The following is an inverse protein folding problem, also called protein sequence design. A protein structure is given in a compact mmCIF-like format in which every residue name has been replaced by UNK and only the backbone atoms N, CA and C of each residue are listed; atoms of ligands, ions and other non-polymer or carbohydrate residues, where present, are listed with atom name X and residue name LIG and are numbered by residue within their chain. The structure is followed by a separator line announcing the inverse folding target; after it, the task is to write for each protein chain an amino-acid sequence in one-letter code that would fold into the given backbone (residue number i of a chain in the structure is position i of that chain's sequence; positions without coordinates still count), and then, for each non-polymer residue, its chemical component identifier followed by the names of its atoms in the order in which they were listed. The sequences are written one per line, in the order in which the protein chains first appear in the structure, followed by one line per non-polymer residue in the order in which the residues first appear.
data_IF_432470565054
#
_entry.id   IF_432470565054
#
_cell.length_a   1.000
_cell.length_b   1.000
_cell.length_c   1.000
_cell.angle_alpha   90.00
_cell.angle_beta   90.00
_cell.angle_gamma   90.00
#
_symmetry.space_group_name_H-M   'P 1'
#
loop_
_entity.id
_entity.type
_entity.pdbx_description
1 polymer ?
#
# COMPACT_ATOMS: atom_id res chain seq x y z
N UNK A 1 -45.66 -25.63 -4.73
CA UNK A 1 -46.44 -24.47 -3.95
C UNK A 1 -45.08 -23.44 -3.47
N UNK A 2 -44.83 -21.98 -4.23
CA UNK A 2 -43.72 -21.41 -3.30
C UNK A 2 -44.32 -20.45 -2.34
N UNK A 3 -43.77 -20.40 -0.91
CA UNK A 3 -44.17 -19.44 -0.22
C UNK A 3 -43.69 -18.07 -0.76
N UNK A 4 -44.09 -17.35 -1.72
CA UNK A 4 -43.70 -15.73 -1.87
C UNK A 4 -43.71 -15.18 -0.32
N UNK A 5 -42.39 -15.26 0.24
CA UNK A 5 -41.80 -14.61 1.94
C UNK A 5 -42.60 -13.16 1.28
N UNK A 6 -43.71 -12.75 2.30
CA UNK A 6 -44.27 -11.53 1.74
C UNK A 6 -43.03 -10.35 3.04
N UNK A 7 -42.16 -9.91 1.77
CA UNK A 7 -41.43 -8.86 2.33
C UNK A 7 -41.86 -7.53 2.33
N UNK A 8 -42.33 -6.92 3.62
CA UNK A 8 -42.57 -5.62 3.70
C UNK A 8 -41.65 -4.38 3.23
N UNK A 9 -42.51 -3.30 2.85
CA UNK A 9 -41.91 -2.48 2.14
C UNK A 9 -41.16 -2.00 2.93
N UNK A 10 -40.75 -1.55 3.95
CA UNK A 10 -39.76 -1.49 5.24
C UNK A 10 -38.83 -2.15 5.16
N UNK A 11 -38.49 -3.64 5.22
CA UNK A 11 -37.87 -4.32 5.05
C UNK A 11 -36.88 -3.81 3.73
N UNK A 12 -37.59 -3.80 2.71
CA UNK A 12 -36.73 -3.40 1.24
C UNK A 12 -36.27 -2.38 1.72
N UNK A 13 -36.99 -1.21 2.05
CA UNK A 13 -36.29 0.34 1.98
C UNK A 13 -35.11 -0.01 3.11
N UNK A 14 -34.81 -0.72 4.22
CA UNK A 14 -34.00 -0.58 5.36
C UNK A 14 -32.86 -1.28 4.79
N UNK A 15 -33.12 -2.46 4.21
CA UNK A 15 -32.40 -3.18 3.16
C UNK A 15 -30.81 -2.44 2.01
N UNK A 16 -32.07 -1.58 1.17
CA UNK A 16 -31.22 -0.69 0.14
C UNK A 16 -30.49 0.28 1.16
N UNK A 17 -31.22 0.95 2.29
CA UNK A 17 -30.06 1.93 3.23
C UNK A 17 -29.01 1.50 3.57
N UNK A 18 -29.67 -0.13 3.90
CA UNK A 18 -27.63 -0.81 4.45
C UNK A 18 -26.73 -1.13 3.11
N UNK A 19 -27.00 -1.24 2.14
CA UNK A 19 -26.53 -1.39 1.01
C UNK A 19 -25.70 -0.01 0.14
N UNK A 20 -26.72 0.69 0.58
CA UNK A 20 -26.11 2.38 0.35
C UNK A 20 -25.06 2.74 1.19
N UNK A 21 -24.92 2.31 2.84
CA UNK A 21 -24.25 2.57 3.93
C UNK A 21 -23.00 1.76 3.39
N UNK A 22 -22.85 0.46 2.99
CA UNK A 22 -22.05 0.02 2.84
C UNK A 22 -21.14 0.44 1.61
N UNK A 23 -21.41 0.90 0.21
CA UNK A 23 -20.45 1.80 -0.50
C UNK A 23 -20.42 3.08 0.12
N UNK A 24 -20.73 4.18 1.02
CA UNK A 24 -20.54 4.82 1.71
C UNK A 24 -19.12 4.69 2.27
N UNK A 25 -19.28 3.85 3.73
CA UNK A 25 -18.30 3.62 4.34
C UNK A 25 -16.67 2.84 3.78
N UNK A 26 -17.44 2.21 2.23
CA UNK A 26 -16.37 1.80 1.58
C UNK A 26 -15.61 2.69 0.74
N UNK A 27 -16.09 3.69 0.35
CA UNK A 27 -15.54 4.69 -0.33
C UNK A 27 -14.61 5.74 0.36
N UNK A 28 -15.15 6.11 1.95
CA UNK A 28 -14.70 6.93 2.54
C UNK A 28 -13.29 5.93 2.93
N UNK A 29 -13.56 4.63 3.21
CA UNK A 29 -11.97 3.77 3.44
C UNK A 29 -10.84 3.99 2.24
N UNK A 30 -11.60 4.05 1.37
CA UNK A 30 -10.53 3.79 0.26
C UNK A 30 -9.69 5.43 -0.28
N UNK A 31 -11.06 6.45 -0.12
CA UNK A 31 -10.19 7.63 0.49
C UNK A 31 -9.23 7.99 0.87
N UNK A 32 -9.82 7.34 2.47
CA UNK A 32 -8.61 7.55 3.54
C UNK A 32 -7.21 6.71 3.44
N UNK A 33 -7.43 5.72 2.38
CA UNK A 33 -6.12 5.20 1.99
C UNK A 33 -5.07 5.80 1.57
N UNK A 34 -5.80 6.33 0.28
CA UNK A 34 -5.36 6.71 -0.74
C UNK A 34 -4.38 8.37 -0.52
N UNK A 35 -5.17 8.95 0.39
CA UNK A 35 -4.92 10.11 0.98
C UNK A 35 -3.19 9.68 1.90
N UNK A 36 -3.53 8.61 2.35
CA UNK A 36 -2.84 8.35 3.77
C UNK A 36 -0.82 8.20 3.01
N UNK A 37 -1.32 7.36 2.06
CA UNK A 37 -0.31 6.64 1.07
C UNK A 37 0.14 7.87 0.36
N UNK A 38 -0.53 8.80 -0.37
CA UNK A 38 -0.07 10.59 -0.86
C UNK A 38 1.00 10.96 -0.13
N UNK A 39 0.21 11.04 1.43
CA UNK A 39 1.13 12.13 2.44
C UNK A 39 2.26 11.26 2.81
N UNK A 40 2.62 9.83 2.91
CA UNK A 40 3.55 9.67 3.50
C UNK A 40 4.55 9.36 1.86
N UNK A 41 4.43 9.65 0.39
CA UNK A 41 5.13 10.10 -0.13
C UNK A 41 5.57 11.00 -0.63
N UNK A 42 5.13 12.18 0.23
CA UNK A 42 4.96 13.71 -0.25
C UNK A 42 6.50 13.98 1.20
N UNK A 43 5.65 13.48 2.36
CA UNK A 43 6.98 13.52 3.49
C UNK A 43 7.89 13.37 3.23
N UNK A 44 8.29 11.34 2.43
CA UNK A 44 9.38 11.11 2.20
C UNK A 44 10.25 11.73 1.20
N UNK A 45 10.05 12.63 0.13
CA UNK A 45 10.43 13.54 -0.56
C UNK A 45 11.20 14.40 0.35
N UNK A 46 10.49 15.27 1.26
CA UNK A 46 10.50 16.25 2.19
C UNK A 46 11.53 15.97 2.84
N UNK A 47 11.64 14.70 3.19
CA UNK A 47 12.70 14.01 4.16
C UNK A 47 13.57 13.73 3.47
N UNK A 48 14.19 13.47 1.92
CA UNK A 48 15.40 13.12 1.39
C UNK A 48 16.03 14.69 1.01
N UNK A 49 14.95 15.77 1.00
CA UNK A 49 15.71 17.08 0.84
C UNK A 49 16.24 17.48 2.23
N UNK A 50 15.84 17.68 3.39
CA UNK A 50 15.99 17.82 4.66
C UNK A 50 17.51 17.09 4.72
N UNK A 51 17.37 15.83 4.58
CA UNK A 51 18.65 15.18 4.66
C UNK A 51 20.01 15.49 4.11
N UNK A 52 19.78 15.77 2.98
CA UNK A 52 20.76 16.88 2.17
C UNK A 52 21.32 17.87 2.77
N UNK A 53 20.40 18.46 3.57
CA UNK A 53 20.46 20.03 3.98
C UNK A 53 20.98 20.13 5.67
N UNK A 54 20.35 18.49 6.00
CA UNK A 54 21.28 18.56 7.53
C UNK A 54 22.90 18.09 7.60
N UNK A 55 23.92 18.98 8.45
CA UNK A 55 24.95 18.21 8.67
C UNK A 55 25.23 17.08 9.06
N UNK A 56 25.94 16.23 8.69
CA UNK A 56 26.64 14.96 8.86
C UNK A 56 26.51 14.59 10.31
N UNK A 57 25.61 13.68 10.47
CA UNK A 57 25.69 13.24 11.91
C UNK A 57 24.78 13.69 12.96
N UNK A 58 23.98 14.87 12.35
CA UNK A 58 23.30 15.03 13.12
C UNK A 58 21.71 15.19 12.49
N UNK A 59 21.32 14.03 11.31
CA UNK A 59 19.78 14.04 11.09
C UNK A 59 19.09 13.34 11.79
N UNK A 60 19.43 12.04 13.23
CA UNK A 60 18.83 11.57 13.87
C UNK A 60 18.27 12.68 15.05
N UNK A 61 19.11 13.46 15.54
CA UNK A 61 18.90 14.87 15.95
C UNK A 61 17.65 15.40 15.61
N UNK A 62 17.88 16.02 14.62
CA UNK A 62 16.85 16.88 13.75
C UNK A 62 15.65 16.13 13.41
N UNK A 63 15.55 15.29 13.42
CA UNK A 63 14.03 14.41 13.08
C UNK A 63 13.71 14.05 14.21
N UNK A 64 14.21 13.87 15.42
CA UNK A 64 13.40 13.66 16.37
C UNK A 64 12.89 15.43 17.00
N UNK A 65 13.87 16.45 16.81
CA UNK A 65 13.63 17.53 17.60
C UNK A 65 12.77 18.12 16.52
N UNK A 66 12.22 17.98 15.46
CA UNK A 66 11.58 19.20 14.15
C UNK A 66 10.33 17.91 13.82
N UNK A 67 10.24 16.74 13.57
CA UNK A 67 9.58 15.96 13.20
C UNK A 67 8.97 15.19 13.99
N UNK A 68 9.53 14.52 15.23
CA UNK A 68 9.77 13.09 16.02
C UNK A 68 9.38 11.91 15.50
N UNK A 69 10.23 11.74 14.63
CA UNK A 69 10.30 10.69 14.21
C UNK A 69 11.86 9.81 14.27
N UNK A 70 11.68 8.61 14.17
CA UNK A 70 12.88 7.71 14.47
C UNK A 70 13.57 7.37 13.05
N UNK A 71 14.76 7.28 13.31
CA UNK A 71 15.45 6.93 11.72
C UNK A 71 14.72 5.77 10.95
N UNK A 72 14.18 4.99 11.52
CA UNK A 72 13.62 3.72 10.99
C UNK A 72 12.16 4.16 10.20
N UNK A 73 11.67 5.49 10.93
CA UNK A 73 10.31 5.49 10.52
C UNK A 73 10.39 6.75 9.18
N UNK A 74 11.60 7.48 9.33
CA UNK A 74 11.94 8.58 8.10
C UNK A 74 12.45 7.73 6.92
N UNK A 75 13.55 6.41 7.64
CA UNK A 75 13.28 5.40 6.23
C UNK A 75 12.46 4.70 5.55
N UNK A 76 11.02 4.74 5.95
CA UNK A 76 10.55 4.05 5.28
C UNK A 76 9.38 5.30 4.46
N UNK A 77 9.40 6.34 5.03
CA UNK A 77 8.67 7.36 4.19
C UNK A 77 9.36 7.42 2.68
N UNK A 78 10.98 7.63 3.58
CA UNK A 78 12.14 7.97 2.39
C UNK A 78 11.88 7.33 0.84
N UNK A 79 11.80 5.39 1.47
CA UNK A 79 11.59 4.44 0.40
C UNK A 79 10.17 4.59 -0.46
N UNK A 80 9.05 4.94 0.84
CA UNK A 80 7.84 5.07 0.01
C UNK A 80 7.99 5.98 -1.43
N UNK A 81 8.86 7.09 -1.27
CA UNK A 81 9.12 8.01 -2.15
C UNK A 81 10.02 7.95 -3.54
N UNK A 82 10.85 7.03 -2.91
CA UNK A 82 11.89 6.10 -3.93
C UNK A 82 11.65 5.28 -4.61
N UNK A 83 10.51 4.98 -4.21
CA UNK A 83 10.01 3.28 -5.22
C UNK A 83 8.90 3.99 -6.09
N UNK A 84 7.51 4.65 -5.28
CA UNK A 84 6.11 5.38 -6.03
C UNK A 84 6.49 6.88 -6.31
N UNK A 85 7.41 7.76 -5.39
CA UNK A 85 6.80 8.83 -5.84
C UNK A 85 7.81 9.88 -6.77
N UNK A 86 8.93 8.85 -7.24
CA UNK A 86 10.05 9.57 -8.17
C UNK A 86 9.95 9.81 -9.54
N UNK A 87 9.98 10.74 -9.97
CA UNK A 87 9.41 11.75 -11.68
C UNK A 87 9.84 10.72 -12.49
N UNK A 88 10.49 9.61 -12.30
CA UNK A 88 11.04 8.92 -13.06
C UNK A 88 10.49 7.99 -14.01
N UNK A 89 8.77 8.20 -14.36
CA UNK A 89 7.59 7.60 -14.80
C UNK A 89 7.53 6.70 -14.25
N UNK A 90 7.77 5.81 -13.46
CA UNK A 90 7.50 4.33 -12.91
C UNK A 90 6.04 4.55 -12.69
N UNK A 91 5.56 5.51 -11.72
CA UNK A 91 4.40 6.19 -10.87
C UNK A 91 3.14 6.02 -12.44
N UNK A 92 3.39 6.34 -13.29
CA UNK A 92 2.49 6.58 -14.58
C UNK A 92 2.77 5.70 -16.14
N UNK A 93 3.79 4.58 -15.62
CA UNK A 93 3.93 3.79 -16.75
C UNK A 93 2.38 2.47 -16.81
N UNK A 94 2.10 2.80 -15.97
CA UNK A 94 0.64 1.81 -15.68
C UNK A 94 -0.42 2.42 -14.57
N UNK A 95 -0.84 2.92 -15.33
CA UNK A 95 -2.05 3.70 -14.75
C UNK A 95 -3.11 2.69 -13.26
N UNK A 96 -2.99 1.69 -13.94
CA UNK A 96 -3.28 0.69 -13.17
C UNK A 96 -2.96 -0.03 -11.66
N UNK A 97 -1.54 0.18 -11.99
CA UNK A 97 -1.03 -0.13 -10.97
C UNK A 97 -0.86 0.38 -9.86
N UNK A 98 -0.81 1.81 -9.97
CA UNK A 98 -0.31 3.10 -9.34
C UNK A 98 -2.06 2.90 -8.80
N UNK A 99 -3.21 2.61 -9.36
CA UNK A 99 -4.09 2.71 -8.37
C UNK A 99 -4.81 1.33 -7.32
N UNK A 100 -3.86 0.31 -8.39
CA UNK A 100 -3.93 -0.92 -7.19
C UNK A 100 -2.84 -0.65 -5.85
N UNK A 101 -2.19 0.10 -6.16
CA UNK A 101 -0.84 0.00 -5.08
C UNK A 101 -1.77 1.36 -3.71
N UNK A 102 -2.23 2.53 -4.52
CA UNK A 102 -2.99 3.37 -3.97
C UNK A 102 -3.79 3.24 -3.13
N UNK A 103 -4.55 1.92 -3.34
CA UNK A 103 -5.95 1.37 -2.55
C UNK A 103 -4.92 0.38 -1.20
N UNK A 104 -3.98 0.52 -1.24
CA UNK A 104 -3.82 0.09 -0.20
C UNK A 104 -3.25 0.52 1.16
N UNK A 105 -3.05 0.10 2.51
CA UNK A 105 -2.32 0.40 3.12
C UNK A 105 -1.11 1.04 3.00
N UNK A 106 -0.41 1.93 4.21
CA UNK A 106 0.75 2.37 3.81
C UNK A 106 2.14 1.11 4.30
N UNK A 107 1.48 0.20 5.41
CA UNK A 107 2.47 -0.74 5.67
C UNK A 107 2.16 -1.57 4.58
N UNK A 108 1.08 -1.82 3.97
CA UNK A 108 1.27 -3.00 2.88
C UNK A 108 1.59 -2.31 1.51
N UNK A 109 1.75 -0.91 1.16
CA UNK A 109 2.08 -0.26 -0.24
C UNK A 109 3.92 -0.44 0.29
N UNK A 110 4.37 -0.39 1.52
CA UNK A 110 5.82 -0.30 2.14
C UNK A 110 6.36 -2.21 1.90
N UNK A 111 5.86 -2.97 2.52
CA UNK A 111 5.45 -4.51 2.03
C UNK A 111 6.25 -4.59 0.89
N UNK A 112 5.30 -4.13 -0.31
CA UNK A 112 5.15 -4.29 -1.34
C UNK A 112 7.08 -3.78 -2.07
N UNK A 113 7.47 -2.92 -1.79
CA UNK A 113 9.10 -2.40 -1.83
C UNK A 113 9.95 -3.80 -2.14
N UNK A 114 9.73 -4.65 -1.35
CA UNK A 114 10.75 -5.84 -1.09
C UNK A 114 10.94 -6.29 -2.80
N UNK A 115 10.06 -6.47 -3.58
CA UNK A 115 10.13 -6.65 -5.11
C UNK A 115 10.63 -5.66 -5.99
N UNK A 116 11.13 -6.00 -7.20
CA UNK A 116 11.32 -5.17 -8.19
C UNK A 116 10.09 -4.35 -8.53
N UNK A 117 9.96 -2.70 -9.19
CA UNK A 117 9.22 -2.66 -9.48
C UNK A 117 7.96 -3.23 -10.47
N UNK A 118 8.65 -3.99 -11.42
CA UNK A 118 8.24 -4.95 -12.60
C UNK A 118 7.08 -6.15 -12.21
N UNK A 119 7.50 -6.69 -11.18
CA UNK A 119 6.82 -7.51 -10.49
C UNK A 119 6.20 -7.28 -9.26
N UNK A 120 5.95 -6.34 -8.91
CA UNK A 120 4.85 -5.87 -8.42
C UNK A 120 3.41 -5.80 -8.79
N UNK A 121 3.44 -5.62 -9.73
CA UNK A 121 2.11 -5.35 -10.90
C UNK A 121 1.81 -6.88 -10.55
N UNK A 122 2.42 -7.99 -11.28
CA UNK A 122 2.05 -9.30 -11.59
C UNK A 122 1.70 -9.95 -10.13
N UNK A 123 2.27 -9.81 -9.15
CA UNK A 123 2.05 -9.97 -7.93
C UNK A 123 0.84 -9.42 -7.22
N UNK A 124 0.27 -8.17 -7.05
CA UNK A 124 -0.96 -8.31 -7.06
C UNK A 124 -1.85 -8.67 -8.09
N UNK A 125 -1.46 -9.14 -9.22
CA UNK A 125 -2.75 -9.33 -9.66
C UNK A 125 -3.12 -11.04 -9.30
N UNK A 126 -2.03 -11.58 -8.90
CA UNK A 126 -2.15 -12.42 -8.61
C UNK A 126 -2.58 -13.54 -7.19
N UNK A 127 -2.96 -12.33 -6.21
CA UNK A 127 -2.80 -12.13 -5.22
C UNK A 127 -3.74 -10.96 -4.61
N UNK A 128 -4.92 -11.23 -3.67
CA UNK A 128 -5.99 -10.77 -3.37
C UNK A 128 -4.83 -9.91 -2.11
N UNK A 129 -4.32 -8.87 -2.46
CA UNK A 129 -3.74 -8.10 -1.62
C UNK A 129 -4.12 -6.92 -1.05
N UNK A 130 -5.50 -6.36 -1.31
CA UNK A 130 -6.29 -5.84 -0.65
C UNK A 130 -6.90 -6.19 0.58
N UNK A 131 -7.66 -7.68 0.39
CA UNK A 131 -7.73 -8.32 1.38
C UNK A 131 -7.63 -9.22 2.39
N UNK A 132 -5.58 -8.98 1.88
CA UNK A 132 -5.04 -9.80 3.17
C UNK A 132 -4.16 -8.86 4.31
N UNK A 133 -3.95 -9.69 5.47
CA UNK A 133 -3.30 -8.49 6.24
C UNK A 133 -2.46 -8.35 5.91
N UNK A 134 -1.70 -7.39 6.98
CA UNK A 134 0.00 -7.05 6.29
C UNK A 134 0.69 -8.33 6.80
N UNK A 135 0.76 -9.20 7.64
CA UNK A 135 1.29 -10.32 7.91
C UNK A 135 1.09 -11.45 6.76
N UNK A 136 -0.05 -12.10 6.75
CA UNK A 136 -0.23 -12.65 5.35
C UNK A 136 0.40 -12.07 4.30
N UNK A 137 0.46 -10.90 4.24
CA UNK A 137 1.48 -10.04 3.02
C UNK A 137 2.92 -10.47 2.78
N UNK A 138 3.62 -10.34 3.75
CA UNK A 138 4.82 -10.60 4.12
C UNK A 138 5.10 -11.84 3.90
N UNK A 139 3.98 -13.12 4.95
CA UNK A 139 4.58 -14.36 4.64
C UNK A 139 4.09 -14.67 3.22
N UNK A 140 3.23 -14.24 1.77
CA UNK A 140 3.29 -14.45 1.19
C UNK A 140 4.58 -13.71 0.12
N UNK A 141 5.06 -12.70 0.15
CA UNK A 141 5.88 -12.52 -0.10
C UNK A 141 7.57 -12.92 -0.09
N UNK A 142 7.27 -13.63 1.66
CA UNK A 142 8.78 -14.64 1.65
C UNK A 142 8.57 -15.72 0.86
N UNK A 143 7.47 -16.33 1.02
CA UNK A 143 7.40 -17.96 -0.03
C UNK A 143 7.99 -17.44 -1.40
N UNK A 144 7.33 -16.21 -2.01
CA UNK A 144 7.49 -16.01 -3.38
C UNK A 144 9.15 -15.83 -3.35
N UNK A 145 10.03 -15.21 -2.68
CA UNK A 145 10.93 -15.21 -2.78
C UNK A 145 11.63 -16.19 -2.24
N UNK A 146 11.12 -17.09 -1.74
CA UNK A 146 12.46 -18.70 -1.93
C UNK A 146 11.75 -19.62 -2.64
N UNK A 147 10.67 -19.26 -3.40
CA UNK A 147 10.29 -20.11 -4.40
C UNK A 147 11.29 -19.92 -5.97
N UNK A 148 11.38 -18.43 -6.07
CA UNK A 148 12.51 -18.15 -7.13
C UNK A 148 13.67 -18.33 -6.64
N UNK A 149 14.44 -18.42 -5.20
CA UNK A 149 15.63 -18.85 -5.15
C UNK A 149 15.97 -20.31 -5.52
N UNK A 150 14.89 -21.12 -5.15
CA UNK A 150 14.50 -22.76 -5.97
C UNK A 150 14.46 -22.75 -7.22
N UNK A 151 14.00 -21.79 -8.27
CA UNK A 151 13.92 -21.94 -8.84
C UNK A 151 15.59 -21.79 -9.89
N UNK A 152 16.22 -20.70 -9.48
CA UNK A 152 17.34 -19.97 -9.93
C UNK A 152 18.29 -21.38 -9.45
N UNK A 153 18.24 -22.10 -8.48
CA UNK A 153 19.46 -22.66 -8.11
C UNK A 153 18.70 -24.35 -9.34
N UNK A 154 17.83 -24.37 -9.23
CA UNK A 154 17.38 -25.79 -10.21
C UNK A 154 18.10 -25.56 -11.82
N UNK A 155 17.94 -24.20 -12.34
CA UNK A 155 18.47 -23.65 -13.48
C UNK A 155 19.82 -23.72 -13.59
N UNK A 156 20.75 -23.25 -12.51
CA UNK A 156 22.47 -23.87 -12.27
C UNK A 156 22.63 -24.69 -12.26
N UNK A 157 21.82 -26.24 -12.33
CA UNK A 157 21.87 -27.70 -12.47
C UNK A 157 21.96 -28.08 -13.91
#
# INVERSE_FOLDING_TARGET
MYEMENVSFEEIESSQRLQQLAVEIITFDRQAKITAVSCAIEIGERLLEAKELVAHGDWGRWLKENVNYSQSTANNFMRLYREYGSDQGSLFTTVANSQAIMNLDVSKALALTVLPAEEREEFVAEHDVENMSTRELKDALQENKELKRQLEEKEKQ
#
